data_IF_327228863151
#
_entry.id   IF_327228863151
#
_cell.length_a   1.000
_cell.length_b   1.000
_cell.length_c   1.000
_cell.angle_alpha   90.00
_cell.angle_beta   90.00
_cell.angle_gamma   90.00
#
_symmetry.space_group_name_H-M   'P 1'
#
loop_
_entity.id
_entity.type
_entity.pdbx_description
1 polymer ?
#
# COMPACT_ATOMS: atom_id res chain seq x y z
N UNK A 1 -31.15 -53.75 32.15
CA UNK A 1 -30.10 -52.85 31.01
C UNK A 1 -30.02 -52.38 30.03
N UNK A 2 -30.39 -51.07 29.89
CA UNK A 2 -30.72 -50.83 28.59
C UNK A 2 -29.53 -49.65 28.07
N UNK A 3 -28.55 -50.72 26.95
CA UNK A 3 -26.98 -50.26 26.73
C UNK A 3 -27.51 -48.80 25.64
N UNK A 4 -27.77 -47.65 26.08
CA UNK A 4 -27.36 -46.43 25.04
C UNK A 4 -26.32 -46.20 24.18
N UNK A 5 -26.33 -46.42 23.03
CA UNK A 5 -24.84 -46.28 21.81
C UNK A 5 -24.76 -45.10 21.89
N UNK A 6 -23.95 -44.97 22.14
CA UNK A 6 -23.23 -43.14 21.73
C UNK A 6 -22.61 -43.25 20.53
N UNK A 7 -24.04 -41.99 19.78
CA UNK A 7 -23.85 -41.86 18.50
C UNK A 7 -22.38 -41.38 18.67
N UNK A 8 -21.45 -41.14 18.12
CA UNK A 8 -19.96 -40.48 17.55
C UNK A 8 -20.37 -39.31 16.89
N UNK A 9 -20.78 -38.10 16.90
CA UNK A 9 -21.34 -37.06 16.23
C UNK A 9 -19.69 -36.57 15.55
N UNK A 10 -19.27 -37.21 14.34
CA UNK A 10 -18.53 -36.70 13.82
C UNK A 10 -18.51 -35.41 13.43
N UNK A 11 -18.19 -34.39 13.61
CA UNK A 11 -18.34 -32.88 12.78
C UNK A 11 -17.82 -33.04 11.16
N UNK A 12 -18.70 -32.79 10.91
CA UNK A 12 -18.21 -32.52 9.58
C UNK A 12 -17.16 -31.16 9.41
N UNK A 13 -15.97 -31.40 9.41
CA UNK A 13 -15.31 -30.45 9.19
C UNK A 13 -15.59 -29.60 7.89
N UNK A 14 -16.07 -28.74 7.73
CA UNK A 14 -16.22 -27.83 6.51
C UNK A 14 -15.31 -27.28 6.00
N UNK A 15 -14.65 -28.23 4.73
CA UNK A 15 -13.72 -27.50 4.38
C UNK A 15 -13.97 -26.64 3.46
N UNK A 16 -13.98 -25.11 3.45
CA UNK A 16 -14.52 -23.94 3.15
C UNK A 16 -13.48 -24.30 1.53
N UNK A 17 -14.50 -24.94 0.76
CA UNK A 17 -14.05 -25.01 -0.73
C UNK A 17 -14.77 -23.95 -1.44
N UNK A 18 -14.27 -22.35 -0.88
CA UNK A 18 -14.26 -20.95 -1.74
C UNK A 18 -12.43 -21.11 -2.09
N UNK A 19 -12.72 -21.15 -3.37
CA UNK A 19 -11.29 -21.25 -4.11
C UNK A 19 -10.43 -19.86 -3.51
N UNK A 20 -8.79 -19.54 -2.75
CA UNK A 20 -8.57 -18.68 -2.84
C UNK A 20 -8.78 -17.25 -2.97
N UNK A 21 -8.97 -16.99 -4.36
CA UNK A 21 -9.29 -16.01 -5.26
C UNK A 21 -10.56 -15.19 -4.60
N UNK A 22 -11.43 -15.79 -4.30
CA UNK A 22 -12.90 -15.24 -3.49
C UNK A 22 -12.59 -14.83 -2.45
N UNK A 23 -11.72 -15.50 -1.33
CA UNK A 23 -11.32 -15.55 0.08
C UNK A 23 -10.63 -14.42 0.29
N UNK A 24 -9.37 -13.75 -0.18
CA UNK A 24 -8.96 -12.71 -0.60
C UNK A 24 -8.85 -12.14 -1.10
N UNK A 25 -9.60 -12.08 -2.69
CA UNK A 25 -10.01 -10.63 -3.85
C UNK A 25 -11.25 -10.31 -3.30
N UNK A 26 -12.45 -11.59 -3.48
CA UNK A 26 -13.60 -10.94 -3.31
C UNK A 26 -14.30 -11.56 -2.05
N UNK A 27 -13.75 -11.08 -1.01
CA UNK A 27 -14.12 -11.10 -0.08
C UNK A 27 -15.24 -10.19 0.72
N UNK A 28 -16.26 -10.63 1.06
CA UNK A 28 -17.02 -10.06 1.38
C UNK A 28 -17.21 -9.83 3.05
N UNK A 29 -15.72 -10.33 3.65
CA UNK A 29 -15.87 -10.19 5.21
C UNK A 29 -15.03 -8.74 5.27
N UNK A 30 -15.60 -7.54 5.98
CA UNK A 30 -15.09 -6.34 6.47
C UNK A 30 -13.77 -6.08 7.41
N UNK A 31 -13.49 -7.20 7.67
CA UNK A 31 -12.11 -7.93 8.39
C UNK A 31 -11.09 -7.90 7.27
N UNK A 32 -11.29 -8.87 6.54
CA UNK A 32 -10.10 -9.18 5.59
C UNK A 32 -9.93 -7.58 4.72
N UNK A 33 -11.36 -7.57 4.19
CA UNK A 33 -11.05 -6.37 3.38
C UNK A 33 -10.65 -5.14 4.16
N UNK A 34 -10.82 -4.90 5.69
CA UNK A 34 -9.90 -4.05 6.44
C UNK A 34 -8.10 -3.94 6.30
N UNK A 35 -8.12 -5.54 6.89
CA UNK A 35 -6.55 -5.48 5.88
C UNK A 35 -5.85 -5.55 4.97
N UNK A 36 -6.83 -4.97 3.79
CA UNK A 36 -6.08 -5.35 2.75
C UNK A 36 -6.21 -3.56 2.30
N UNK A 37 -7.35 -2.06 2.99
CA UNK A 37 -7.10 -1.23 2.75
C UNK A 37 -5.88 -0.49 3.80
N UNK A 38 -5.63 -1.42 4.99
CA UNK A 38 -4.37 -1.44 6.04
C UNK A 38 -3.30 -1.52 4.83
N UNK A 39 -3.08 -2.52 4.37
CA UNK A 39 -1.74 -3.03 3.33
C UNK A 39 -1.70 -1.81 2.16
N UNK A 40 -2.33 -1.35 1.45
CA UNK A 40 -2.53 -0.50 0.59
C UNK A 40 -2.13 1.11 1.29
N UNK A 41 -2.64 0.98 2.46
CA UNK A 41 -2.41 3.07 2.87
C UNK A 41 -0.98 2.30 3.93
N UNK A 42 -0.46 1.68 4.25
CA UNK A 42 1.01 1.57 4.85
C UNK A 42 1.68 1.50 3.02
N UNK A 43 1.36 1.05 2.18
CA UNK A 43 2.51 0.79 1.15
C UNK A 43 2.27 2.48 0.21
N UNK A 44 0.86 3.32 0.11
CA UNK A 44 0.92 4.10 -0.04
C UNK A 44 1.68 5.48 1.03
N UNK A 45 1.82 5.31 2.21
CA UNK A 45 2.03 5.97 2.92
C UNK A 45 3.78 5.69 3.02
N UNK A 46 4.53 4.60 3.01
CA UNK A 46 5.62 5.02 2.55
C UNK A 46 6.13 5.45 0.96
N UNK A 47 5.40 5.07 -0.49
CA UNK A 47 5.30 5.92 -1.01
C UNK A 47 5.71 7.59 -1.12
N UNK A 48 4.52 8.14 -0.82
CA UNK A 48 4.47 9.48 -0.28
C UNK A 48 5.08 10.02 0.75
N UNK A 49 5.97 9.27 1.58
CA UNK A 49 7.31 9.50 2.52
C UNK A 49 8.35 9.66 1.70
N UNK A 50 8.53 8.70 1.12
CA UNK A 50 9.72 8.42 0.04
C UNK A 50 9.54 9.65 -1.48
N UNK A 51 8.28 10.03 -1.31
CA UNK A 51 8.62 11.64 -2.28
C UNK A 51 8.62 12.72 -1.65
N UNK A 52 8.19 13.09 -0.04
CA UNK A 52 8.36 14.17 0.57
C UNK A 52 10.07 14.19 0.93
N UNK A 53 10.55 12.72 0.98
CA UNK A 53 12.30 13.25 1.22
C UNK A 53 13.00 13.50 -0.20
N UNK A 54 12.37 13.34 -1.29
CA UNK A 54 13.05 13.82 -2.70
C UNK A 54 12.89 15.52 -2.63
N UNK A 55 11.51 16.09 -2.15
CA UNK A 55 11.61 17.34 -1.86
C UNK A 55 12.46 17.92 -0.84
N UNK A 56 11.99 17.25 0.05
CA UNK A 56 13.54 18.12 1.10
C UNK A 56 14.82 17.28 0.87
N UNK A 57 15.04 17.12 -0.23
CA UNK A 57 16.75 17.17 -0.50
C UNK A 57 16.74 18.02 -1.43
N UNK A 58 15.79 18.48 -2.27
CA UNK A 58 15.64 19.81 -3.14
C UNK A 58 16.30 20.91 -2.13
N UNK A 59 14.98 20.93 -1.43
CA UNK A 59 15.17 22.44 -0.19
C UNK A 59 16.61 22.12 0.39
N UNK A 60 17.21 21.28 0.69
CA UNK A 60 18.51 21.06 1.36
C UNK A 60 19.47 21.24 0.94
N UNK A 61 19.72 20.87 -0.57
CA UNK A 61 21.23 21.08 -1.10
C UNK A 61 20.42 20.72 -2.88
N UNK A 62 19.88 22.42 -2.89
CA UNK A 62 20.06 22.97 -4.10
C UNK A 62 20.63 22.95 -5.24
N UNK A 63 20.38 22.11 -6.52
CA UNK A 63 21.80 21.86 -7.45
C UNK A 63 22.66 20.80 -6.94
N UNK A 64 21.97 20.07 -6.32
CA UNK A 64 23.11 18.85 -6.10
C UNK A 64 22.60 17.66 -6.66
N UNK A 65 23.24 16.86 -6.79
CA UNK A 65 22.55 15.38 -7.43
C UNK A 65 22.10 14.53 -6.22
N UNK A 66 20.87 14.13 -5.88
CA UNK A 66 19.98 13.59 -5.75
C UNK A 66 20.59 12.04 -5.42
N UNK A 67 20.99 11.10 -4.18
CA UNK A 67 21.50 10.05 -3.80
C UNK A 67 20.15 9.43 -4.50
N UNK A 68 20.46 8.71 -5.69
CA UNK A 68 19.73 7.89 -6.53
C UNK A 68 18.96 8.57 -7.75
N UNK A 69 19.18 9.65 -7.93
CA UNK A 69 18.86 10.38 -8.97
C UNK A 69 19.47 10.27 -10.22
N UNK A 70 20.34 9.05 -10.60
CA UNK A 70 21.11 8.48 -11.63
C UNK A 70 20.20 7.63 -12.15
N UNK A 71 19.03 6.60 -11.49
CA UNK A 71 18.04 5.85 -11.91
C UNK A 71 16.75 6.02 -12.37
N UNK A 72 16.53 8.00 -12.37
CA UNK A 72 15.83 8.40 -13.04
C UNK A 72 16.05 8.81 -14.81
N UNK A 73 14.44 8.87 -15.54
CA UNK A 73 15.24 8.96 -16.92
C UNK A 73 15.36 10.58 -16.73
N UNK A 74 16.49 10.85 -17.75
CA UNK A 74 17.02 12.23 -18.02
C UNK A 74 15.82 12.95 -18.18
N UNK A 75 14.63 13.14 -18.40
CA UNK A 75 13.69 14.04 -18.57
C UNK A 75 12.83 14.40 -17.45
N UNK A 76 13.36 13.76 -16.19
CA UNK A 76 12.67 14.04 -15.12
C UNK A 76 13.88 14.22 -14.18
N UNK A 77 14.73 13.92 -14.25
CA UNK A 77 16.18 14.50 -13.49
C UNK A 77 17.49 14.72 -14.10
N UNK A 78 18.14 15.65 -15.07
CA UNK A 78 19.15 15.38 -15.92
C UNK A 78 20.43 15.33 -14.78
N UNK A 79 21.29 14.25 -14.92
CA UNK A 79 22.38 14.44 -14.11
C UNK A 79 22.06 14.35 -12.47
N UNK A 80 20.34 13.82 -12.17
CA UNK A 80 20.24 13.96 -10.79
C UNK A 80 20.00 14.66 -9.94
N UNK A 81 20.03 15.99 -10.77
CA UNK A 81 19.55 17.58 -10.53
C UNK A 81 17.66 17.48 -10.54
N UNK A 82 17.12 17.66 -9.46
CA UNK A 82 15.54 18.17 -10.04
C UNK A 82 15.22 19.17 -10.64
N UNK A 83 14.64 19.18 -11.59
CA UNK A 83 13.80 20.44 -12.64
C UNK A 83 12.99 20.86 -11.60
N UNK A 84 12.89 22.28 -11.93
CA UNK A 84 11.63 23.02 -11.21
C UNK A 84 10.19 22.53 -11.41
N UNK A 85 10.14 22.26 -13.45
CA UNK A 85 8.81 21.45 -13.25
C UNK A 85 8.52 19.99 -12.84
N UNK A 86 9.54 18.89 -12.68
CA UNK A 86 9.48 17.93 -11.91
C UNK A 86 9.29 18.47 -10.07
N UNK A 87 10.01 19.42 -9.71
CA UNK A 87 9.36 19.40 -8.36
C UNK A 87 7.74 19.82 -8.03
N UNK A 88 7.71 20.75 -9.09
CA UNK A 88 6.03 21.09 -8.80
C UNK A 88 5.11 19.65 -8.94
N UNK A 89 5.33 19.19 -10.06
CA UNK A 89 5.20 17.39 -10.40
C UNK A 89 5.57 16.86 -8.99
N UNK A 90 5.85 16.58 -8.00
CA UNK A 90 6.67 15.98 -7.37
C UNK A 90 5.62 16.30 -5.76
N UNK A 91 5.85 17.79 -5.44
CA UNK A 91 4.54 18.36 -4.40
C UNK A 91 2.88 17.71 -5.12
N UNK A 92 2.74 17.54 -5.93
CA UNK A 92 1.18 17.47 -6.75
C UNK A 92 0.88 16.10 -6.26
N UNK A 93 2.10 15.06 -6.65
CA UNK A 93 1.82 13.93 -6.69
C UNK A 93 1.49 13.18 -4.86
N UNK A 94 3.22 13.85 -4.10
CA UNK A 94 3.12 13.37 -2.81
C UNK A 94 1.37 13.76 -2.17
N UNK A 95 0.64 14.89 -2.31
CA UNK A 95 -0.30 15.52 -1.76
C UNK A 95 -1.44 14.53 -2.35
N UNK A 96 -1.75 14.08 -3.29
CA UNK A 96 -2.80 13.31 -3.79
C UNK A 96 -2.06 11.58 -3.41
N UNK A 97 -0.92 11.30 -3.27
CA UNK A 97 -0.65 9.79 -2.77
C UNK A 97 -1.03 9.78 -1.03
N UNK A 98 -0.56 10.77 -0.61
CA UNK A 98 -1.03 11.12 1.71
C UNK A 98 -2.80 11.31 1.56
N UNK A 99 -3.40 11.94 0.68
CA UNK A 99 -4.90 12.39 0.95
C UNK A 99 -5.40 10.96 0.59
N UNK A 100 -4.98 10.66 -0.33
CA UNK A 100 -6.40 9.79 -1.46
C UNK A 100 -5.86 8.45 -1.28
N UNK A 101 -4.63 8.10 -1.04
CA UNK A 101 -4.34 6.58 -1.36
C UNK A 101 -3.71 5.90 0.05
N UNK A 102 -3.28 7.01 1.32
CA UNK A 102 -2.70 6.64 2.71
C UNK A 102 -4.22 6.41 3.38
N UNK A 103 -4.32 8.25 3.64
CA UNK A 103 -5.15 8.92 4.83
C UNK A 103 -6.84 7.93 4.56
N UNK A 104 -7.32 8.33 2.95
CA UNK A 104 -8.52 7.66 3.14
C UNK A 104 -8.81 6.21 3.70
N UNK A 105 -7.98 5.86 2.50
CA UNK A 105 -7.69 3.84 3.11
C UNK A 105 -7.43 3.62 4.21
N UNK A 106 -7.43 4.58 4.81
CA UNK A 106 -6.45 4.35 6.83
C UNK A 106 -7.70 4.71 7.63
N UNK A 107 -8.58 5.52 7.09
CA UNK A 107 -9.21 5.85 8.38
C UNK A 107 -10.78 5.17 7.95
N UNK A 108 -11.28 4.98 6.70
CA UNK A 108 -12.90 4.32 6.33
C UNK A 108 -12.39 3.15 6.19
#
# INVERSE_FOLDING_TARGET
MTTVAATAHTTPAHHDDRSFIRKYIFSTDHKIIGIQFLFVSLFFLLVGGLLAMQMRWQLGFPGTPMPGGGILPDTMAPGGVILPEYYIQLVTMHGTFMIFFAIMPLLV
#
